data_IF_359844499482
#
_entry.id   IF_359844499482
#
_cell.length_a   1.000
_cell.length_b   1.000
_cell.length_c   1.000
_cell.angle_alpha   90.00
_cell.angle_beta   90.00
_cell.angle_gamma   90.00
#
_symmetry.space_group_name_H-M   'P 1'
#
loop_
_entity.id
_entity.type
_entity.pdbx_description
1 polymer ?
#
# COMPACT_ATOMS: atom_id res chain seq x y z
N UNK A 1 2.90 21.74 2.35
CA UNK A 1 3.44 20.55 3.04
C UNK A 1 1.70 19.62 3.12
N UNK A 2 2.44 18.42 2.31
CA UNK A 2 0.88 17.69 1.99
C UNK A 2 0.07 17.00 3.41
N UNK A 3 -1.10 17.17 3.49
CA UNK A 3 -1.63 17.10 5.04
C UNK A 3 -1.71 15.77 5.31
N UNK A 4 -2.16 14.87 4.21
CA UNK A 4 -2.13 13.32 4.15
C UNK A 4 -0.57 13.03 4.82
N UNK A 5 0.39 13.55 4.56
CA UNK A 5 2.17 13.11 4.59
C UNK A 5 1.68 13.38 5.78
N UNK A 6 2.14 14.81 6.61
CA UNK A 6 1.19 14.81 8.06
C UNK A 6 0.33 13.94 9.11
N UNK A 7 -0.31 13.84 8.48
CA UNK A 7 -1.27 12.56 9.21
C UNK A 7 -0.33 11.47 9.24
N UNK A 8 -0.10 10.76 8.24
CA UNK A 8 0.58 9.64 8.62
C UNK A 8 2.15 9.93 9.40
N UNK A 9 2.89 10.69 9.17
CA UNK A 9 4.18 11.23 9.88
C UNK A 9 3.49 11.00 11.41
N UNK A 10 2.29 11.62 11.84
CA UNK A 10 1.87 11.06 13.11
C UNK A 10 1.41 10.16 13.55
N UNK A 11 1.09 9.23 12.51
CA UNK A 11 0.36 7.94 13.37
C UNK A 11 1.60 6.85 13.21
N UNK A 12 2.86 7.24 12.37
CA UNK A 12 3.77 6.70 12.67
C UNK A 12 4.44 6.49 13.95
N UNK A 13 4.45 7.65 15.15
CA UNK A 13 4.73 8.32 16.21
C UNK A 13 3.51 7.95 16.98
N UNK A 14 2.56 7.64 16.90
CA UNK A 14 1.71 7.56 18.17
C UNK A 14 1.11 6.18 18.41
N UNK A 15 1.69 5.03 17.96
CA UNK A 15 0.95 3.60 17.58
C UNK A 15 -0.03 3.30 16.77
N UNK A 16 -0.48 4.34 16.04
CA UNK A 16 -1.64 3.99 15.35
C UNK A 16 -1.33 2.91 14.15
N UNK A 17 -0.05 3.28 13.63
CA UNK A 17 0.22 2.30 12.37
C UNK A 17 0.17 1.48 12.88
N UNK A 18 0.46 0.68 13.98
CA UNK A 18 0.43 -1.02 14.61
C UNK A 18 -0.94 -0.89 14.95
N UNK A 19 -1.81 -0.11 15.51
CA UNK A 19 -3.29 -0.94 15.61
C UNK A 19 -3.78 -1.10 14.46
N UNK A 20 -3.63 -0.07 13.11
CA UNK A 20 -3.74 -0.09 11.98
C UNK A 20 -3.91 -1.64 11.54
N UNK A 21 -2.52 -2.11 11.81
CA UNK A 21 -1.93 -3.61 11.40
C UNK A 21 -2.64 -4.43 11.83
N UNK A 22 -3.16 -4.72 13.16
CA UNK A 22 -4.56 -5.13 14.04
C UNK A 22 -5.33 -5.07 13.53
N UNK A 23 -6.15 -3.90 13.33
CA UNK A 23 -7.81 -4.10 12.93
C UNK A 23 -7.75 -4.59 11.63
N UNK A 24 -6.80 -4.56 10.66
CA UNK A 24 -6.94 -4.74 9.20
C UNK A 24 -6.15 -6.01 8.78
N UNK A 25 -5.51 -6.53 9.67
CA UNK A 25 -4.47 -7.91 9.42
C UNK A 25 -5.02 -9.17 9.00
N UNK A 26 -6.71 -9.39 10.12
CA UNK A 26 -6.82 -10.81 9.23
C UNK A 26 -7.40 -10.68 7.75
N UNK A 27 -8.16 -9.27 7.56
CA UNK A 27 -8.90 -9.35 6.28
C UNK A 27 -7.71 -9.26 5.43
N UNK A 28 -6.68 -8.33 5.39
CA UNK A 28 -5.50 -8.72 4.65
C UNK A 28 -4.79 -9.65 4.24
N UNK A 29 -4.60 -10.37 5.65
CA UNK A 29 -4.03 -11.97 5.09
C UNK A 29 -5.05 -13.06 4.51
N UNK A 30 -6.06 -12.93 4.70
CA UNK A 30 -7.08 -13.88 3.91
C UNK A 30 -7.42 -13.05 2.47
N UNK A 31 -6.95 -11.97 2.48
CA UNK A 31 -7.02 -11.60 1.16
C UNK A 31 -5.81 -11.83 0.46
N UNK A 32 -4.63 -11.77 0.95
CA UNK A 32 -3.05 -12.51 0.35
C UNK A 32 -3.11 -13.39 -0.15
N UNK A 33 -3.98 -14.65 0.71
CA UNK A 33 -4.30 -15.82 0.58
C UNK A 33 -4.74 -16.20 -0.76
N UNK A 34 -5.76 -15.38 -1.44
CA UNK A 34 -5.90 -15.74 -2.58
C UNK A 34 -5.52 -15.76 -3.63
N UNK A 35 -3.85 -14.96 -3.04
CA UNK A 35 -3.09 -15.20 -4.89
C UNK A 35 -2.11 -16.25 -4.47
N UNK A 36 -2.21 -16.72 -6.01
CA UNK A 36 -1.36 -17.83 -5.85
C UNK A 36 0.43 -17.13 -5.87
N UNK A 37 1.07 -17.64 -5.23
CA UNK A 37 2.60 -17.13 -5.41
C UNK A 37 3.86 -18.51 -5.97
N UNK A 38 3.25 -19.63 -6.82
CA UNK A 38 3.88 -20.58 -7.26
C UNK A 38 5.06 -20.57 -8.10
N UNK A 39 5.49 -19.41 -8.19
CA UNK A 39 6.57 -18.91 -9.13
C UNK A 39 7.62 -17.79 -8.69
N UNK A 40 8.82 -18.01 -8.57
CA UNK A 40 9.71 -16.55 -8.70
C UNK A 40 8.96 -15.66 -9.00
N UNK A 41 8.82 -14.63 -7.74
CA UNK A 41 7.92 -13.63 -7.92
C UNK A 41 9.07 -12.58 -7.53
N UNK A 42 8.10 -10.98 -7.74
CA UNK A 42 8.46 -9.40 -7.17
C UNK A 42 7.68 -9.05 -6.79
N UNK A 43 7.47 -8.39 -6.05
CA UNK A 43 6.27 -7.71 -5.32
C UNK A 43 6.53 -6.12 -4.56
N UNK A 44 5.17 -5.50 -5.01
CA UNK A 44 5.45 -4.04 -4.67
C UNK A 44 3.92 -4.02 -3.46
N UNK A 45 4.18 -2.97 -3.05
CA UNK A 45 3.22 -2.56 -1.65
C UNK A 45 3.36 -1.39 -1.86
N UNK A 46 2.34 -0.48 -2.60
CA UNK A 46 1.88 0.69 -2.72
C UNK A 46 1.21 1.25 -1.33
N UNK A 47 1.85 2.08 -0.30
CA UNK A 47 1.13 2.75 0.40
C UNK A 47 1.41 1.86 1.95
N UNK A 48 2.89 1.21 1.89
CA UNK A 48 3.06 0.06 3.02
C UNK A 48 3.19 0.53 3.86
N UNK A 49 2.82 1.73 4.67
CA UNK A 49 2.78 1.55 5.96
C UNK A 49 4.11 1.70 6.89
N UNK A 50 3.52 0.90 8.04
CA UNK A 50 4.75 0.10 8.92
C UNK A 50 5.83 -0.80 8.20
N UNK A 51 5.13 -1.14 6.59
CA UNK A 51 5.81 -2.68 6.40
C UNK A 51 5.46 -3.78 6.44
N UNK A 52 4.19 -4.13 7.15
CA UNK A 52 3.94 -5.62 7.64
C UNK A 52 3.32 -6.54 6.36
N UNK A 53 2.70 -5.78 5.42
CA UNK A 53 2.75 -6.52 4.26
C UNK A 53 3.87 -6.84 3.95
N UNK A 54 4.82 -6.23 3.38
CA UNK A 54 6.15 -6.65 2.63
C UNK A 54 6.78 -7.15 3.43
N UNK A 55 6.95 -7.43 4.43
CA UNK A 55 7.57 -8.47 5.38
C UNK A 55 6.64 -9.83 5.40
N UNK A 56 5.79 -9.94 5.40
CA UNK A 56 4.88 -11.07 5.60
C UNK A 56 5.04 -11.52 4.11
N UNK A 57 5.28 -10.90 2.71
CA UNK A 57 5.32 -11.44 1.36
C UNK A 57 6.58 -11.81 1.71
N UNK A 58 7.62 -11.38 2.10
CA UNK A 58 9.14 -11.73 1.84
C UNK A 58 9.27 -13.33 2.81
N UNK A 59 8.39 -13.94 3.77
CA UNK A 59 8.27 -15.16 3.99
C UNK A 59 8.29 -16.00 2.47
N UNK A 60 7.29 -15.74 1.82
CA UNK A 60 7.07 -16.10 1.09
C UNK A 60 8.10 -17.33 -0.07
N UNK A 61 8.32 -18.25 -0.43
CA UNK A 61 9.19 -19.34 -0.67
C UNK A 61 9.69 -18.87 -1.86
N UNK A 62 9.11 -18.05 -2.74
CA UNK A 62 9.20 -17.84 -3.74
C UNK A 62 9.53 -16.00 -4.39
N UNK A 63 9.19 -15.34 -3.16
CA UNK A 63 9.43 -14.18 -3.16
C UNK A 63 11.30 -13.61 -3.53
N UNK A 64 11.31 -13.32 -3.95
CA UNK A 64 12.72 -12.77 -5.13
C UNK A 64 12.88 -11.28 -4.42
N UNK A 65 12.05 -10.44 -3.86
CA UNK A 65 12.06 -9.58 -3.27
C UNK A 65 10.60 -8.79 -3.40
N UNK A 66 10.52 -8.33 -2.01
CA UNK A 66 9.29 -7.26 -1.86
C UNK A 66 9.68 -5.82 -1.63
N UNK A 67 8.98 -5.23 -2.08
CA UNK A 67 9.26 -3.55 -2.10
C UNK A 67 7.96 -3.03 -1.38
N UNK A 68 8.41 -2.22 -0.19
CA UNK A 68 7.29 -1.54 0.37
C UNK A 68 7.49 0.17 -0.44
N UNK A 69 6.48 1.03 -0.53
CA UNK A 69 6.69 2.51 -0.86
C UNK A 69 5.54 3.28 0.01
N UNK A 70 6.14 4.10 0.60
CA UNK A 70 5.11 4.97 1.43
C UNK A 70 5.15 6.60 1.06
N UNK A 71 4.58 7.69 1.39
CA UNK A 71 4.76 9.08 1.25
C UNK A 71 5.30 9.75 2.44
N UNK A 72 4.89 8.77 3.88
CA UNK A 72 5.71 9.03 5.03
C UNK A 72 7.13 8.43 4.87
N UNK A 73 7.97 9.86 5.09
CA UNK A 73 9.17 9.29 6.06
C UNK A 73 9.26 8.71 6.75
N UNK A 74 8.37 9.23 8.19
CA UNK A 74 8.18 7.93 9.44
C UNK A 74 8.05 6.87 9.25
N UNK A 75 6.87 6.79 8.64
CA UNK A 75 6.47 5.07 8.27
C UNK A 75 7.40 4.62 7.59
N UNK A 76 7.99 4.61 6.66
CA UNK A 76 9.06 3.88 6.21
C UNK A 76 10.11 3.82 7.17
N UNK A 77 10.96 5.06 7.75
CA UNK A 77 11.78 4.81 9.04
C UNK A 77 11.55 3.24 9.66
N UNK A 78 9.97 3.51 10.38
CA UNK A 78 9.40 2.34 11.57
C UNK A 78 9.32 1.21 10.79
N UNK A 79 9.23 0.37 9.53
CA UNK A 79 9.19 -0.28 8.87
C UNK A 79 10.51 -0.49 8.13
N UNK A 80 11.77 0.14 8.10
CA UNK A 80 13.22 -0.34 8.19
C UNK A 80 13.31 -0.80 9.35
N UNK A 81 13.08 -0.31 10.34
CA UNK A 81 13.47 -0.83 12.17
C UNK A 81 12.83 -2.37 11.76
N UNK A 82 12.38 -2.83 11.31
CA UNK A 82 11.55 -3.57 11.39
C UNK A 82 12.09 -4.90 10.40
N UNK A 83 12.85 -4.42 9.56
CA UNK A 83 13.42 -5.29 8.45
C UNK A 83 13.90 -6.47 9.34
N UNK A 84 13.62 -7.62 8.70
CA UNK A 84 14.07 -8.86 9.20
C UNK A 84 14.58 -10.07 8.14
N UNK A 85 14.39 -9.67 6.25
CA UNK A 85 15.08 -10.09 5.65
C UNK A 85 15.57 -9.80 4.44
N UNK A 86 16.65 -10.08 3.83
CA UNK A 86 17.55 -9.46 2.77
C UNK A 86 16.71 -8.86 1.71
N UNK A 87 15.21 -10.13 1.19
CA UNK A 87 14.70 -9.70 0.38
C UNK A 87 13.83 -8.56 0.58
N UNK A 88 13.73 -7.86 1.18
CA UNK A 88 12.55 -6.69 1.50
C UNK A 88 13.63 -5.14 1.52
N UNK A 89 12.81 -4.64 0.41
CA UNK A 89 13.23 -3.01 -0.01
C UNK A 89 11.76 -2.13 1.19
N UNK A 90 12.61 -0.76 1.31
CA UNK A 90 11.75 -0.03 1.67
C UNK A 90 12.21 1.24 1.46
N UNK A 91 11.14 2.23 0.48
CA UNK A 91 11.35 3.70 0.10
C UNK A 91 10.49 5.04 0.20
N UNK A 92 11.17 5.91 0.04
CA UNK A 92 10.28 6.59 0.74
C UNK A 92 10.00 7.59 -0.43
N UNK A 93 8.55 7.62 -0.91
CA UNK A 93 8.20 7.87 -2.04
C UNK A 93 6.68 7.59 -2.52
N UNK A 94 5.85 8.66 -3.20
CA UNK A 94 4.45 8.07 -3.54
C UNK A 94 4.16 7.15 -5.03
N UNK A 95 3.82 6.72 -5.24
CA UNK A 95 3.68 5.59 -6.60
C UNK A 95 3.95 6.62 -7.54
N UNK A 96 3.09 7.77 -7.58
CA UNK A 96 3.44 8.94 -9.03
C UNK A 96 4.71 9.40 -9.39
N UNK A 97 5.58 9.79 -8.29
CA UNK A 97 6.64 9.62 -8.21
C UNK A 97 7.86 8.64 -8.75
N UNK A 98 7.11 7.66 -8.34
CA UNK A 98 8.56 6.55 -8.13
C UNK A 98 9.09 5.83 -9.43
N UNK A 99 10.62 6.02 -9.28
CA UNK A 99 11.38 6.39 -10.26
C UNK A 99 12.13 4.63 -10.08
N UNK A 100 11.57 3.57 -10.67
CA UNK A 100 12.02 2.11 -10.35
C UNK A 100 12.15 1.66 -12.08
N UNK A 101 12.99 1.33 -12.07
CA UNK A 101 13.66 0.77 -13.42
C UNK A 101 13.13 -1.15 -13.79
N UNK A 102 12.80 -1.27 -12.54
CA UNK A 102 12.28 -2.85 -12.81
C UNK A 102 10.66 -2.69 -12.72
N UNK A 103 10.53 -4.27 -12.98
CA UNK A 103 8.90 -4.56 -12.99
C UNK A 103 8.71 -5.04 -12.08
N UNK A 104 7.02 -5.38 -11.48
CA UNK A 104 6.51 -6.38 -10.55
C UNK A 104 5.88 -7.69 -11.12
N UNK A 105 5.72 -8.66 -10.50
CA UNK A 105 5.19 -10.33 -10.75
C UNK A 105 3.53 -9.49 -10.30
N UNK A 106 3.48 -8.97 -9.06
CA UNK A 106 2.00 -8.64 -8.11
C UNK A 106 2.92 -7.03 -7.92
N UNK A 107 1.61 -6.16 -7.65
CA UNK A 107 1.59 -4.82 -7.20
C UNK A 107 -0.11 -5.49 -6.14
N UNK A 108 0.70 -4.58 -5.21
CA UNK A 108 -0.70 -4.71 -3.73
C UNK A 108 -0.93 -2.75 -3.41
N UNK A 109 -2.49 -2.53 -3.22
CA UNK A 109 -2.26 -1.55 -2.45
C UNK A 109 -3.86 -1.76 -1.56
N UNK A 110 -3.45 -1.52 0.03
CA UNK A 110 -4.67 -1.65 0.90
C UNK A 110 -5.09 -0.54 1.39
N UNK A 111 -6.12 0.51 1.47
CA UNK A 111 -6.25 1.50 2.52
C UNK A 111 -5.74 2.62 1.72
N UNK A 112 -5.19 2.64 0.25
CA UNK A 112 -4.26 3.79 0.42
C UNK A 112 -4.18 4.93 -0.60
N UNK A 113 -4.64 4.00 -2.27
CA UNK A 113 -5.04 4.75 -3.54
C UNK A 113 -5.81 5.89 -3.51
N UNK A 114 -6.53 6.02 -2.68
CA UNK A 114 -7.84 7.48 -2.53
C UNK A 114 -6.88 8.58 -1.85
N UNK A 115 -5.77 7.99 -1.32
CA UNK A 115 -4.99 9.46 -0.74
C UNK A 115 -3.63 9.81 -1.41
N UNK A 116 -3.76 9.19 -3.35
CA UNK A 116 -3.14 10.22 -4.08
C UNK A 116 -3.33 11.62 -4.41
N UNK A 117 -2.72 11.96 -5.49
CA UNK A 117 -2.98 13.12 -5.98
C UNK A 117 -4.05 13.34 -6.61
N UNK A 118 -3.68 12.18 -8.07
CA UNK A 118 -4.35 11.57 -8.67
C UNK A 118 -4.54 10.36 -8.93
N UNK A 119 -5.63 9.58 -8.61
CA UNK A 119 -5.76 7.91 -9.24
C UNK A 119 -5.69 7.67 -10.50
N UNK A 120 -5.78 8.09 -11.59
CA UNK A 120 -5.39 8.27 -12.68
C UNK A 120 -4.21 8.04 -13.29
N UNK A 121 -2.93 8.67 -12.77
CA UNK A 121 -1.64 8.37 -12.64
C UNK A 121 -1.20 7.80 -12.13
N UNK A 122 -1.90 7.32 -10.68
CA UNK A 122 -1.34 6.61 -10.25
C UNK A 122 -2.12 5.00 -10.60
N UNK A 123 -2.34 4.28 -11.33
CA UNK A 123 -3.28 3.40 -12.33
C UNK A 123 -2.16 3.34 -13.18
N UNK A 124 -1.99 4.43 -14.04
CA UNK A 124 -0.89 4.61 -15.57
C UNK A 124 0.54 4.40 -14.65
N UNK A 125 0.74 4.11 -13.37
CA UNK A 125 2.08 4.42 -12.86
C UNK A 125 2.24 2.76 -12.71
N UNK A 126 0.95 2.43 -12.23
CA UNK A 126 0.94 0.94 -11.64
C UNK A 126 1.39 -0.09 -12.57
N UNK A 127 0.25 0.05 -13.79
CA UNK A 127 0.11 -0.60 -14.95
C UNK A 127 1.46 -0.34 -15.79
N UNK A 128 2.51 0.57 -15.79
CA UNK A 128 3.86 0.90 -16.62
C UNK A 128 4.84 -0.23 -16.02
N UNK A 129 4.86 -0.32 -14.98
CA UNK A 129 5.67 -0.58 -13.30
C UNK A 129 5.06 -2.71 -13.51
N UNK A 130 4.26 -2.80 -13.92
CA UNK A 130 4.17 -4.49 -14.10
C UNK A 130 4.33 -4.66 -15.22
N UNK A 131 5.02 -6.48 -14.72
CA UNK A 131 5.47 -7.09 -16.10
C UNK A 131 4.07 -7.38 -16.56
N UNK A 132 4.68 -8.30 -18.05
CA UNK A 132 3.11 -8.45 -18.58
C UNK A 132 2.95 -10.01 -17.97
N UNK A 133 1.66 -9.84 -17.91
CA UNK A 133 1.01 -10.94 -17.18
C UNK A 133 0.68 -10.68 -15.49
N UNK A 134 1.60 -9.41 -15.38
CA UNK A 134 1.31 -9.15 -13.67
C UNK A 134 0.09 -8.77 -13.29
N UNK A 135 -0.03 -8.91 -12.16
CA UNK A 135 -1.62 -8.88 -11.25
C UNK A 135 -0.99 -7.61 -10.07
N UNK A 136 -2.40 -6.65 -10.30
CA UNK A 136 -2.44 -5.84 -9.64
C UNK A 136 -3.66 -5.72 -8.37
N UNK A 137 -3.72 -5.77 -7.38
CA UNK A 137 -4.47 -6.25 -6.21
C UNK A 137 -5.12 -4.46 -5.23
N UNK A 138 -6.10 -4.24 -5.57
CA UNK A 138 -6.15 -3.06 -4.46
C UNK A 138 -7.45 -3.26 -3.91
N UNK A 139 -7.45 -2.86 -2.49
CA UNK A 139 -8.46 -3.39 -1.46
C UNK A 139 -8.81 -1.98 -0.94
N UNK A 140 -9.90 -1.67 -0.63
CA UNK A 140 -10.57 -0.74 0.08
C UNK A 140 -12.03 -0.69 0.76
N UNK A 141 -12.04 0.26 1.86
CA UNK A 141 -13.10 0.32 2.67
C UNK A 141 -13.83 1.78 2.53
N UNK A 142 -13.03 2.54 1.68
CA UNK A 142 -13.73 4.03 1.39
C UNK A 142 -14.31 3.90 0.46
N UNK A 143 -15.50 3.95 -0.24
CA UNK A 143 -16.06 4.21 -0.86
C UNK A 143 -17.33 4.52 -0.76
N UNK A 144 -18.04 5.32 -1.45
CA UNK A 144 -19.53 5.92 -1.20
C UNK A 144 -20.59 5.05 -0.16
N UNK A 145 -20.90 4.22 -0.98
CA UNK A 145 -21.88 3.09 -0.05
C UNK A 145 -21.66 2.44 1.05
N UNK A 146 -20.22 2.97 1.20
CA UNK A 146 -20.08 2.68 2.99
C UNK A 146 -20.29 3.68 3.77
N UNK A 147 -21.45 3.80 4.36
CA UNK A 147 -21.50 5.05 5.36
C UNK A 147 -21.20 4.82 6.54
N UNK A 148 -19.93 3.97 6.95
CA UNK A 148 -19.05 4.15 8.24
C UNK A 148 -17.67 4.99 7.89
N UNK A 149 -17.02 4.94 6.76
CA UNK A 149 -15.72 5.32 5.59
C UNK A 149 -16.07 6.87 5.32
N UNK A 150 -17.47 6.88 4.05
CA UNK A 150 -17.70 8.27 3.57
C UNK A 150 -17.50 9.54 4.67
N UNK A 151 -17.12 9.52 5.44
CA UNK A 151 -17.00 10.73 6.26
C UNK A 151 -15.42 10.31 6.73
N UNK A 152 -14.47 10.02 6.37
CA UNK A 152 -13.58 10.38 6.65
C UNK A 152 -12.69 11.34 6.10
N UNK A 153 -12.67 11.60 5.04
CA UNK A 153 -12.12 12.70 4.01
C UNK A 153 -12.84 14.40 5.56
N UNK A 154 -13.60 14.45 5.41
CA UNK A 154 -13.97 15.46 6.84
C UNK A 154 -13.70 15.16 7.84
N UNK A 155 -13.55 14.19 8.51
CA UNK A 155 -13.06 14.17 10.17
C UNK A 155 -11.67 14.04 9.62
N UNK A 156 -10.98 13.36 9.01
CA UNK A 156 -9.52 13.70 8.71
C UNK A 156 -9.11 14.93 8.38
N UNK A 157 -9.51 16.06 7.33
CA UNK A 157 -9.64 17.25 7.09
C UNK A 157 -8.16 17.15 6.12
N UNK A 158 -8.65 15.73 5.19
CA UNK A 158 -7.51 15.64 4.15
C UNK A 158 -8.47 15.13 3.21
N UNK A 159 -7.80 15.83 1.75
CA UNK A 159 -8.19 15.07 0.38
C UNK A 159 -8.27 13.99 -0.01
N UNK A 160 -9.34 13.19 -0.05
CA UNK A 160 -9.29 11.76 -0.90
C UNK A 160 -10.55 11.82 -1.66
N UNK A 161 -9.96 11.12 -2.84
CA UNK A 161 -10.77 10.02 -3.47
C UNK A 161 -11.82 9.10 -2.88
N UNK A 162 -13.15 9.89 -2.87
CA UNK A 162 -14.25 8.63 -2.91
C UNK A 162 -14.88 8.56 -4.17
N UNK A 163 -15.16 7.34 -4.29
CA UNK A 163 -15.43 7.22 -5.33
C UNK A 163 -16.68 5.66 -5.04
N UNK A 164 -17.60 5.42 -5.57
CA UNK A 164 -18.46 4.52 -5.44
C UNK A 164 -17.86 3.12 -5.75
N UNK A 165 -18.39 1.68 -5.49
CA UNK A 165 -17.63 0.34 -5.67
C UNK A 165 -17.73 0.09 -7.45
N UNK A 166 -18.41 0.45 -7.88
CA UNK A 166 -18.51 0.36 -9.31
C UNK A 166 -17.55 1.01 -10.07
N UNK A 167 -16.89 2.26 -9.26
CA UNK A 167 -15.88 3.37 -10.15
C UNK A 167 -14.65 2.41 -9.90
N UNK A 168 -14.59 1.84 -8.66
CA UNK A 168 -13.24 1.01 -8.46
C UNK A 168 -13.10 -0.32 -9.13
N UNK A 169 -14.01 -0.88 -9.34
CA UNK A 169 -14.19 -1.56 -10.59
C UNK A 169 -13.73 -1.79 -11.89
#
# INVERSE_FOLDING_TARGET
MDAVRKTFDKWAQNGRAELMEIEHGENVLKFLQTISFDKPFTFLDVGCGNGWVVRQIAKEKNCKKATGIDKSKKMILEAIKKTSMKNEEFIHTDIESLKYRGKFDFIFSMESLYYTDSIEIALEKIFKILKPGGQFFCGTDFYTDNKATARWASIMKIQMHLHSKKEWK
#
